data_IF_237302282950
#
_entry.id   IF_237302282950
#
_cell.length_a   1.000
_cell.length_b   1.000
_cell.length_c   1.000
_cell.angle_alpha   90.00
_cell.angle_beta   90.00
_cell.angle_gamma   90.00
#
_symmetry.space_group_name_H-M   'P 1'
#
loop_
_entity.id
_entity.type
_entity.pdbx_description
1 polymer ?
#
# COMPACT_ATOMS: atom_id res chain seq x y z
N UNK A 1 3.83 -14.35 10.38
CA UNK A 1 2.61 -14.55 9.49
C UNK A 1 3.01 -14.76 7.94
N UNK A 2 2.20 -15.42 7.72
CA UNK A 2 2.10 -16.45 6.40
C UNK A 2 1.17 -16.60 5.52
N UNK A 3 1.00 -15.87 4.53
CA UNK A 3 -0.42 -16.37 3.38
C UNK A 3 0.47 -17.89 2.19
N UNK A 4 -0.88 -18.11 1.80
CA UNK A 4 -0.32 -19.63 1.03
C UNK A 4 -1.24 -18.59 -0.54
N UNK A 5 -2.30 -17.67 -0.55
CA UNK A 5 -3.03 -17.26 -1.56
C UNK A 5 -2.03 -16.33 -2.35
N UNK A 6 -1.90 -17.00 -3.55
CA UNK A 6 -1.43 -16.18 -4.87
C UNK A 6 -2.25 -15.36 -5.35
N UNK A 7 -1.99 -13.88 -5.56
CA UNK A 7 -2.54 -13.07 -6.39
C UNK A 7 -1.17 -12.31 -7.77
N UNK A 8 -2.36 -12.55 -9.37
CA UNK A 8 -1.66 -12.24 -9.97
C UNK A 8 -1.52 -10.77 -10.30
N UNK A 9 -2.48 -10.25 -10.14
CA UNK A 9 -2.67 -8.94 -10.26
C UNK A 9 -3.56 -8.07 -8.89
N UNK A 10 -2.75 -6.96 -8.21
CA UNK A 10 -3.90 -6.31 -7.13
C UNK A 10 -4.01 -4.62 -8.23
N UNK A 11 -4.81 -4.43 -7.35
CA UNK A 11 -5.19 -3.08 -8.17
C UNK A 11 -5.72 -2.15 -6.73
N UNK A 12 -5.13 -1.85 -5.56
CA UNK A 12 -5.70 -0.95 -4.62
C UNK A 12 -6.24 0.29 -4.89
N UNK A 13 -6.49 1.38 -4.68
CA UNK A 13 -7.38 2.40 -4.70
C UNK A 13 -7.38 2.86 -3.83
N UNK A 14 -7.53 4.62 -3.35
CA UNK A 14 -8.09 5.32 -2.14
C UNK A 14 -8.17 6.26 -2.55
N UNK A 15 -9.48 6.95 -2.34
CA UNK A 15 -9.76 8.61 -2.07
C UNK A 15 -9.12 9.09 -1.34
N UNK A 16 -8.15 9.57 -1.11
CA UNK A 16 -7.68 10.32 0.00
C UNK A 16 -7.84 11.78 0.56
N UNK A 17 -8.11 12.24 1.33
CA UNK A 17 -7.99 13.19 1.59
C UNK A 17 -6.80 14.13 2.15
N UNK A 18 -6.30 13.16 2.44
CA UNK A 18 -4.96 13.28 3.00
C UNK A 18 -3.40 13.43 1.68
N UNK A 19 -2.96 14.28 1.53
CA UNK A 19 -2.19 14.70 0.89
C UNK A 19 -0.72 13.97 0.97
N UNK A 20 -0.36 13.48 1.93
CA UNK A 20 0.60 12.27 2.59
C UNK A 20 -0.13 10.65 2.99
N UNK A 21 0.40 10.28 1.72
CA UNK A 21 -0.10 8.51 1.66
C UNK A 21 1.08 8.01 1.47
N UNK A 22 1.21 6.96 2.89
CA UNK A 22 2.56 5.98 3.09
C UNK A 22 1.66 4.50 2.11
N UNK A 23 2.04 3.92 0.67
CA UNK A 23 2.06 2.70 0.42
C UNK A 23 2.84 1.81 0.85
N UNK A 24 2.20 0.81 0.91
CA UNK A 24 2.78 -0.72 1.33
C UNK A 24 2.42 -1.76 0.86
N UNK A 25 4.04 -2.35 0.43
CA UNK A 25 3.46 -3.58 -0.14
C UNK A 25 4.18 -4.95 0.37
N UNK A 26 3.68 -5.67 0.99
CA UNK A 26 4.69 -7.21 2.07
C UNK A 26 3.94 -8.35 1.33
N UNK A 27 5.11 -9.19 1.12
CA UNK A 27 4.91 -10.82 0.80
C UNK A 27 5.21 -11.67 1.87
N UNK A 28 5.03 -13.16 2.05
CA UNK A 28 4.76 -14.27 3.31
C UNK A 28 5.85 -13.84 3.72
N UNK A 29 6.04 -14.22 5.38
CA UNK A 29 6.99 -14.10 6.07
C UNK A 29 7.54 -12.65 6.26
N UNK A 30 6.81 -11.37 6.16
CA UNK A 30 6.71 -10.12 6.55
C UNK A 30 7.70 -9.34 5.60
N UNK A 31 7.99 -9.88 4.25
CA UNK A 31 9.15 -9.15 3.62
C UNK A 31 8.50 -8.37 2.83
N UNK A 32 9.37 -6.98 2.37
CA UNK A 32 9.23 -6.35 1.57
C UNK A 32 8.90 -7.25 -0.15
N UNK A 33 8.18 -6.64 -0.90
CA UNK A 33 8.31 -7.16 -2.31
C UNK A 33 8.94 -6.04 -2.82
N UNK A 34 9.89 -6.49 -3.78
CA UNK A 34 10.58 -5.44 -4.70
C UNK A 34 9.85 -4.24 -5.86
N UNK A 35 10.67 -3.42 -5.57
CA UNK A 35 9.87 -2.18 -6.42
C UNK A 35 9.41 -2.28 -7.96
N UNK A 36 10.32 -3.11 -8.23
CA UNK A 36 10.12 -3.53 -9.49
C UNK A 36 8.66 -4.44 -10.08
N UNK A 37 7.77 -5.23 -9.02
CA UNK A 37 6.83 -5.87 -9.19
C UNK A 37 5.78 -4.56 -8.55
N UNK A 38 5.84 -3.88 -8.44
CA UNK A 38 4.76 -2.82 -7.79
C UNK A 38 4.96 -1.53 -8.49
N UNK A 39 4.12 -0.26 -8.45
CA UNK A 39 3.93 0.84 -8.81
C UNK A 39 3.09 1.55 -7.83
N UNK A 40 3.29 2.71 -7.63
CA UNK A 40 2.08 3.63 -6.44
C UNK A 40 2.30 5.05 -7.35
N UNK A 41 0.32 4.95 -7.90
CA UNK A 41 0.84 6.87 -9.01
C UNK A 41 -0.60 7.83 -7.72
N UNK A 42 -0.23 8.83 -7.87
CA UNK A 42 -0.83 10.01 -7.43
C UNK A 42 -1.14 10.77 -8.61
N UNK A 43 -2.93 11.20 -8.89
CA UNK A 43 -3.60 11.32 -9.98
C UNK A 43 -4.80 12.70 -8.49
N UNK A 44 -4.19 13.58 -8.49
CA UNK A 44 -5.13 14.16 -7.69
C UNK A 44 -5.26 14.15 -6.38
N UNK A 45 -6.54 13.37 -5.71
CA UNK A 45 -6.59 13.14 -4.49
C UNK A 45 -7.13 11.58 -4.62
N UNK A 46 -6.47 11.11 -5.68
CA UNK A 46 -6.54 9.73 -5.95
C UNK A 46 -5.17 9.17 -5.88
N UNK A 47 -5.56 7.83 -5.07
CA UNK A 47 -3.99 7.12 -5.17
C UNK A 47 -4.27 5.83 -5.05
N UNK A 48 -3.37 5.12 -6.09
CA UNK A 48 -3.58 3.58 -6.13
C UNK A 48 -2.19 2.71 -6.45
N UNK A 49 -1.94 1.67 -5.96
CA UNK A 49 -1.00 0.82 -6.13
C UNK A 49 -1.45 -0.35 -6.86
N UNK A 50 -0.91 -0.78 -8.09
CA UNK A 50 -0.84 -1.79 -8.75
C UNK A 50 0.30 -2.71 -8.33
N UNK A 51 -0.10 -3.74 -8.52
CA UNK A 51 1.24 -5.33 -8.16
C UNK A 51 0.86 -6.23 -9.36
N UNK A 52 1.78 -6.07 -9.89
CA UNK A 52 1.83 -7.59 -11.03
C UNK A 52 3.05 -8.48 -10.31
N UNK A 53 2.85 -9.80 -9.79
CA UNK A 53 3.33 -10.76 -9.24
C UNK A 53 3.17 -12.08 -9.48
N UNK A 54 3.22 -11.95 -11.29
CA UNK A 54 3.18 -12.78 -12.45
C UNK A 54 4.43 -13.91 -11.91
N UNK A 55 5.32 -13.54 -11.64
CA UNK A 55 6.47 -13.97 -11.16
C UNK A 55 6.15 -14.93 -10.12
N UNK A 56 5.26 -14.88 -9.47
CA UNK A 56 4.61 -15.65 -7.99
C UNK A 56 5.39 -14.96 -6.50
N UNK A 57 4.58 -13.75 -6.45
CA UNK A 57 5.09 -12.97 -5.13
C UNK A 57 3.70 -13.87 -3.85
N UNK A 58 4.13 -14.04 -3.18
CA UNK A 58 2.79 -14.86 -2.05
C UNK A 58 2.77 -13.10 -1.48
N UNK A 59 1.78 -12.54 -1.84
CA UNK A 59 1.27 -11.37 -1.27
C UNK A 59 0.76 -11.26 -0.07
N UNK A 60 1.10 -10.83 1.02
CA UNK A 60 0.39 -10.82 2.45
C UNK A 60 -0.34 -9.40 2.77
N UNK A 61 0.50 -8.29 2.44
CA UNK A 61 -0.03 -6.86 2.16
C UNK A 61 -0.07 -6.39 1.15
N UNK A 62 -1.06 -5.75 0.93
CA UNK A 62 -1.06 -4.30 -0.28
C UNK A 62 -1.79 -3.14 1.01
N UNK A 63 -0.96 -2.60 1.05
CA UNK A 63 -1.63 -0.99 2.06
C UNK A 63 -1.40 0.21 1.47
N UNK A 64 -1.88 1.39 1.72
CA UNK A 64 -1.82 3.01 1.58
C UNK A 64 -2.31 3.17 3.21
N UNK A 65 -1.49 3.98 3.60
CA UNK A 65 -1.83 4.90 5.19
C UNK A 65 -1.47 5.87 4.99
N UNK A 66 -2.66 6.92 4.89
CA UNK A 66 -2.63 8.29 4.94
C UNK A 66 -2.82 9.03 6.73
N UNK A 67 -2.43 9.86 6.67
CA UNK A 67 -2.03 10.94 7.41
C UNK A 67 -2.49 12.60 7.70
N UNK A 68 -3.63 12.51 7.86
CA UNK A 68 -4.07 13.96 7.88
C UNK A 68 -3.51 14.52 9.53
N UNK A 69 -2.08 15.58 9.34
CA UNK A 69 -1.93 16.15 10.16
C UNK A 69 -2.39 16.87 11.00
N UNK A 70 -3.50 17.88 10.03
CA UNK A 70 -4.18 18.84 10.34
C UNK A 70 -5.16 18.87 11.44
N UNK A 71 -5.49 17.31 11.45
CA UNK A 71 -6.34 16.96 12.17
C UNK A 71 -5.66 15.93 13.24
N UNK A 72 -4.94 15.71 13.75
CA UNK A 72 -3.95 15.68 14.86
C UNK A 72 -5.01 16.18 16.15
N UNK A 73 -5.09 15.91 16.69
CA UNK A 73 -5.40 16.37 18.52
C UNK A 73 -4.63 17.29 19.03
N UNK A 74 -4.99 18.20 19.39
CA UNK A 74 -3.53 18.96 20.21
C UNK A 74 -2.75 18.20 21.14
N UNK A 75 -2.02 18.76 21.43
CA UNK A 75 -1.28 17.88 22.46
C UNK A 75 -1.83 18.70 23.92
N UNK A 76 -1.53 17.60 24.99
CA UNK A 76 -2.29 17.34 26.20
C UNK A 76 -1.30 17.25 27.39
N UNK A 77 -1.16 18.42 27.56
CA UNK A 77 0.20 18.38 28.93
C UNK A 77 -1.26 17.46 30.15
#
# INVERSE_FOLDING_TARGET
MKSKTSFKHIHLKGNFSSEIVYPSVLQSGMRLVPRSVWDHHHHDNKRDIHVDATKGADILVVGMKGRCFDRDPPYKI
#
